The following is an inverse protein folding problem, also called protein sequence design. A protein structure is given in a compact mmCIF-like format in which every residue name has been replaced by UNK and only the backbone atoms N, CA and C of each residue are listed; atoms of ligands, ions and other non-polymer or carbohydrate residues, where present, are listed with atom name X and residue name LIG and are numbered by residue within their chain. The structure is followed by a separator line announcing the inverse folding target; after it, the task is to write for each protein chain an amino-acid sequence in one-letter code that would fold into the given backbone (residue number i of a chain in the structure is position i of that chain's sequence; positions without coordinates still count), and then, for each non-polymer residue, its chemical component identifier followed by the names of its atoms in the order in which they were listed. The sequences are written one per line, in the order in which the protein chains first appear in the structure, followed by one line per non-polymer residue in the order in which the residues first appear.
data_IF_120026503244
#
_entry.id   IF_120026503244
#
_cell.length_a   1.000
_cell.length_b   1.000
_cell.length_c   1.000
_cell.angle_alpha   90.00
_cell.angle_beta   90.00
_cell.angle_gamma   90.00
#
_symmetry.space_group_name_H-M   'P 1'
#
loop_
_entity.id
_entity.type
_entity.pdbx_description
1 polymer ?
#
# COMPACT_ATOMS: atom_id res chain seq x y z
N UNK A 1 -5.46 -4.06 -18.33
CA UNK A 1 -5.75 -2.29 -17.97
C UNK A 1 -4.73 -1.57 -17.91
N UNK A 2 -5.34 -0.25 -18.80
CA UNK A 2 -3.45 0.45 -18.85
C UNK A 2 -3.86 1.80 -17.69
N UNK A 3 -3.09 2.03 -16.46
CA UNK A 3 -3.40 2.71 -15.50
C UNK A 3 -2.18 3.82 -15.99
N UNK A 4 -2.52 5.15 -16.50
CA UNK A 4 -1.42 6.04 -16.37
C UNK A 4 -0.84 5.76 -17.97
N UNK A 5 -0.96 5.04 -19.02
CA UNK A 5 -0.73 4.85 -20.13
C UNK A 5 0.77 4.58 -20.61
N UNK A 6 1.22 3.45 -19.31
CA UNK A 6 2.42 2.23 -19.46
C UNK A 6 1.59 1.44 -19.94
N UNK A 7 2.53 0.72 -20.95
CA UNK A 7 2.22 -0.28 -21.86
C UNK A 7 2.84 -1.10 -20.62
N UNK A 8 2.70 -1.77 -19.24
CA UNK A 8 2.87 -2.92 -19.16
C UNK A 8 2.03 -4.13 -19.18
N UNK A 9 2.65 -4.84 -20.18
CA UNK A 9 2.43 -6.49 -20.27
C UNK A 9 2.49 -7.35 -19.05
N UNK A 10 1.74 -7.42 -17.85
CA UNK A 10 1.73 -7.92 -17.05
C UNK A 10 0.92 -9.46 -17.14
N UNK A 11 1.80 -10.18 -17.80
CA UNK A 11 1.26 -11.73 -18.08
C UNK A 11 1.31 -12.38 -16.68
N UNK A 12 1.37 -11.90 -15.75
CA UNK A 12 1.52 -13.01 -14.22
C UNK A 12 -0.18 -12.56 -13.34
N UNK A 13 -0.34 -13.83 -12.71
CA UNK A 13 -1.42 -13.82 -12.09
C UNK A 13 -1.65 -12.69 -11.29
N UNK A 14 -2.95 -12.01 -11.27
CA UNK A 14 -2.98 -10.69 -10.42
C UNK A 14 -3.43 -11.03 -9.15
N UNK A 15 -2.90 -10.67 -7.75
CA UNK A 15 -3.17 -11.55 -6.41
C UNK A 15 -3.78 -10.20 -5.54
N UNK A 16 -5.18 -9.83 -5.30
CA UNK A 16 -5.60 -9.02 -5.30
C UNK A 16 -5.45 -9.42 -3.52
N UNK A 17 -4.50 -9.29 -2.14
CA UNK A 17 -4.17 -9.28 -1.36
C UNK A 17 -5.58 -8.83 -0.40
N UNK A 18 -5.93 -7.82 -0.48
CA UNK A 18 -7.31 -7.28 0.78
C UNK A 18 -8.28 -8.75 0.40
N UNK A 19 -8.92 -9.46 -0.30
CA UNK A 19 -9.60 -10.63 -0.53
C UNK A 19 -8.95 -11.68 0.27
N UNK A 20 -7.88 -11.78 0.05
CA UNK A 20 -7.30 -12.70 0.86
C UNK A 20 -7.36 -12.24 2.75
N UNK A 21 -6.86 -11.05 3.12
CA UNK A 21 -6.23 -10.68 4.01
C UNK A 21 -7.90 -10.88 4.41
N UNK A 22 -8.70 -10.22 4.06
CA UNK A 22 -10.78 -10.44 4.94
C UNK A 22 -11.05 -12.35 4.86
N UNK A 23 -10.20 -12.74 4.08
CA UNK A 23 -10.87 -14.25 4.51
C UNK A 23 -10.05 -14.78 5.64
N UNK A 24 -8.72 -14.41 5.63
CA UNK A 24 -8.14 -14.72 7.00
C UNK A 24 -8.05 -14.08 8.17
N UNK A 25 -8.60 -12.53 8.09
CA UNK A 25 -8.33 -11.89 9.19
C UNK A 25 -10.31 -11.01 9.53
N UNK A 26 -10.93 -11.29 8.71
CA UNK A 26 -11.93 -10.41 9.36
C UNK A 26 -12.58 -10.45 10.59
N UNK A 27 -13.00 -11.63 10.70
CA UNK A 27 -13.25 -11.97 12.10
C UNK A 27 -12.48 -11.83 13.34
N UNK A 28 -10.87 -11.98 13.24
CA UNK A 28 -9.95 -11.20 13.69
C UNK A 28 -9.51 -9.88 14.68
N UNK A 29 -9.68 -9.18 13.61
CA UNK A 29 -8.53 -7.56 13.56
C UNK A 29 -10.06 -6.86 13.54
N UNK A 30 -9.71 -5.49 14.20
CA UNK A 30 -11.20 -4.64 13.98
C UNK A 30 -11.28 -4.45 12.40
N UNK A 31 -10.54 -4.37 11.22
CA UNK A 31 -10.75 -4.05 9.75
C UNK A 31 -9.13 -5.10 9.04
N UNK A 32 -9.57 -4.65 7.94
CA UNK A 32 -8.29 -5.21 7.25
C UNK A 32 -7.61 -3.73 6.30
N UNK A 33 -7.32 -3.03 7.07
CA UNK A 33 -6.97 -1.69 6.39
C UNK A 33 -5.95 -2.48 6.34
N UNK A 34 -4.42 -1.45 5.66
CA UNK A 34 -3.23 -1.93 5.67
C UNK A 34 -2.64 -1.85 7.03
N UNK A 35 -2.66 -0.34 7.43
CA UNK A 35 -2.01 -0.14 8.87
C UNK A 35 -2.74 -1.29 10.35
N UNK A 36 -3.79 -1.10 9.89
CA UNK A 36 -4.20 -2.54 10.98
C UNK A 36 -4.21 -3.25 10.83
N UNK A 37 -3.74 -4.20 9.28
CA UNK A 37 -2.47 -5.68 9.63
C UNK A 37 -1.28 -5.32 9.78
N UNK A 38 -0.10 -4.26 9.48
CA UNK A 38 1.27 -3.95 10.05
C UNK A 38 1.04 -4.69 11.18
N UNK A 39 0.23 -3.41 11.99
CA UNK A 39 0.35 -3.32 13.48
C UNK A 39 0.05 -4.48 14.42
N UNK A 40 -0.57 -5.57 13.73
CA UNK A 40 -1.55 -6.85 14.19
C UNK A 40 -1.17 -7.82 13.80
N UNK A 41 -0.19 -8.05 13.01
CA UNK A 41 0.15 -9.41 12.22
C UNK A 41 1.54 -9.14 11.86
N UNK A 42 2.02 -8.14 11.69
CA UNK A 42 3.37 -7.97 11.36
C UNK A 42 4.78 -7.47 12.56
N UNK A 43 3.86 -6.03 13.23
CA UNK A 43 4.21 -5.69 14.61
C UNK A 43 4.79 -4.65 14.18
N UNK A 44 4.71 -3.65 13.37
CA UNK A 44 5.09 -2.44 12.54
C UNK A 44 4.34 -1.58 13.29
N UNK A 45 4.51 -0.33 13.31
CA UNK A 45 3.75 1.20 14.06
C UNK A 45 4.44 2.03 13.05
N UNK A 46 3.35 2.22 12.18
CA UNK A 46 3.93 4.01 11.99
C UNK A 46 3.73 4.84 12.58
N UNK A 47 4.78 5.85 12.46
CA UNK A 47 4.55 7.17 12.81
C UNK A 47 4.46 8.14 11.65
N UNK A 48 3.45 8.76 11.86
CA UNK A 48 3.30 10.06 11.00
C UNK A 48 3.36 10.08 9.48
N UNK A 49 2.19 9.12 8.92
CA UNK A 49 1.84 9.52 7.43
C UNK A 49 1.37 10.78 6.91
N UNK A 50 1.63 11.55 5.96
CA UNK A 50 0.96 12.27 5.01
C UNK A 50 -0.32 12.06 4.80
N UNK A 51 -0.98 12.72 5.23
CA UNK A 51 -2.81 12.46 5.03
C UNK A 51 -3.09 12.32 3.40
N UNK A 52 -3.70 10.94 3.32
CA UNK A 52 -3.46 10.59 1.49
C UNK A 52 -4.72 11.87 0.94
N UNK A 53 -5.65 12.09 1.67
CA UNK A 53 -6.33 13.34 1.36
C UNK A 53 -5.38 14.76 0.80
N UNK A 54 -3.95 14.71 1.10
CA UNK A 54 -2.98 15.81 1.01
C UNK A 54 -2.37 15.60 -0.44
N UNK A 55 -2.55 14.23 -0.84
CA UNK A 55 -1.69 14.04 -1.89
C UNK A 55 -1.75 14.51 -3.38
N UNK A 56 -3.03 15.20 -3.70
CA UNK A 56 -3.45 15.54 -4.97
C UNK A 56 -2.83 17.19 -4.41
N UNK A 57 -2.93 18.28 -3.54
CA UNK A 57 -2.02 19.41 -2.92
C UNK A 57 -0.92 19.25 -3.57
N UNK A 58 0.20 17.97 -2.94
CA UNK A 58 1.69 17.78 -3.19
C UNK A 58 1.54 17.49 -4.56
N UNK A 59 1.22 16.79 -5.51
CA UNK A 59 1.29 16.66 -6.89
C UNK A 59 1.04 18.34 -7.47
N UNK A 60 0.10 18.90 -6.94
CA UNK A 60 -0.21 19.99 -7.89
C UNK A 60 0.99 21.05 -7.63
N UNK A 61 1.07 21.09 -5.91
CA UNK A 61 2.57 22.31 -6.03
C UNK A 61 4.10 21.53 -6.36
N UNK A 62 3.85 20.27 -7.25
CA UNK A 62 5.35 19.75 -7.91
C UNK A 62 5.02 20.24 -9.33
N UNK A 63 3.91 20.81 -9.77
CA UNK A 63 3.75 20.43 -11.01
C UNK A 63 3.63 22.34 -11.45
N UNK A 64 3.48 22.98 -10.04
CA UNK A 64 3.45 24.74 -10.26
C UNK A 64 4.75 25.10 -9.83
N UNK A 65 5.42 24.36 -9.03
CA UNK A 65 6.97 25.00 -8.46
C UNK A 65 8.31 24.11 -9.17
N UNK A 66 7.77 22.89 -10.16
CA UNK A 66 9.02 22.55 -10.78
C UNK A 66 9.93 21.72 -9.60
N UNK A 67 9.43 21.18 -8.15
CA UNK A 67 9.93 21.18 -7.55
C UNK A 67 9.48 19.93 -6.59
N UNK A 68 10.08 18.42 -6.75
CA UNK A 68 10.04 17.08 -6.08
C UNK A 68 10.03 17.09 -4.77
N UNK A 69 10.37 17.94 -4.11
CA UNK A 69 10.40 18.17 -2.57
C UNK A 69 8.91 17.65 -1.77
N UNK A 70 7.70 18.16 -2.57
CA UNK A 70 6.43 17.28 -1.55
C UNK A 70 6.35 16.07 -2.21
N UNK A 71 6.76 15.52 -3.63
CA UNK A 71 6.84 14.20 -3.73
C UNK A 71 7.49 13.22 -2.74
N UNK A 72 8.72 13.41 -1.99
CA UNK A 72 9.10 12.66 -1.15
C UNK A 72 8.61 11.68 -0.48
N UNK A 73 7.79 12.29 0.64
CA UNK A 73 7.20 11.75 1.22
C UNK A 73 6.06 10.87 0.70
N UNK A 74 5.25 11.20 0.00
CA UNK A 74 4.06 10.15 -1.08
C UNK A 74 5.18 8.76 -1.58
N UNK A 75 6.76 9.33 -2.23
CA UNK A 75 7.02 8.26 -2.34
C UNK A 75 7.79 7.10 -1.55
N UNK A 76 8.09 7.65 -0.27
CA UNK A 76 8.40 6.87 0.75
C UNK A 76 7.56 5.90 1.31
N UNK A 77 6.22 6.58 1.87
CA UNK A 77 4.80 5.83 2.10
C UNK A 77 4.40 4.77 0.87
N UNK A 78 4.69 4.55 -0.52
CA UNK A 78 4.02 3.95 -1.45
C UNK A 78 5.53 2.87 -1.18
N UNK A 79 6.73 3.17 -1.20
CA UNK A 79 7.55 1.84 -0.95
C UNK A 79 7.59 0.97 0.57
N UNK A 80 7.16 1.90 1.42
CA UNK A 80 6.34 1.37 2.83
C UNK A 80 5.54 0.05 2.31
N UNK A 81 4.09 0.64 1.68
CA UNK A 81 3.18 -0.04 1.23
C UNK A 81 3.40 -1.33 0.66
N UNK A 82 4.18 -0.66 -0.40
CA UNK A 82 4.45 -2.32 -1.24
C UNK A 82 5.46 -3.24 -0.58
N UNK A 83 6.60 -2.87 0.24
CA UNK A 83 6.63 -3.74 1.41
C UNK A 83 5.85 -4.43 2.16
N UNK A 84 5.37 -4.06 2.84
CA UNK A 84 3.95 -4.13 3.38
C UNK A 84 2.93 -5.54 2.98
N UNK A 85 3.19 -5.22 1.34
CA UNK A 85 2.22 -5.89 0.78
C UNK A 85 3.06 -7.49 0.55
N UNK A 86 3.97 -7.35 -0.11
CA UNK A 86 5.17 -8.91 -0.14
C UNK A 86 5.00 -9.53 1.17
N UNK A 87 5.30 -8.74 2.62
CA UNK A 87 4.98 -9.58 3.67
C UNK A 87 3.81 -9.99 4.06
N UNK A 88 2.54 -9.24 3.81
CA UNK A 88 1.37 -10.32 3.76
C UNK A 88 1.48 -11.14 3.06
N UNK A 89 1.73 -11.08 1.40
CA UNK A 89 1.34 -12.16 0.86
C UNK A 89 2.41 -13.05 1.22
N UNK A 90 3.33 -12.99 1.97
CA UNK A 90 4.70 -14.21 2.73
C UNK A 90 3.42 -14.80 3.74
N UNK A 91 2.73 -14.14 4.98
CA UNK A 91 1.81 -14.51 5.95
C UNK A 91 1.14 -15.46 5.41
N UNK A 92 -0.43 -14.79 4.43
CA UNK A 92 -1.14 -15.70 3.93
C UNK A 92 -0.77 -16.58 3.33
N UNK A 93 0.14 -17.01 2.31
CA UNK A 93 1.27 -17.84 1.76
C UNK A 93 1.10 -19.39 3.27
N UNK A 94 1.40 -18.67 3.93
CA UNK A 94 1.68 -19.61 5.34
C UNK A 94 0.49 -20.16 6.40
N UNK A 95 -0.38 -19.29 5.85
CA UNK A 95 -2.21 -19.73 6.17
C UNK A 95 -2.81 -20.81 5.80
N UNK A 96 -2.42 -20.71 3.96
CA UNK A 96 -2.89 -21.58 3.36
C UNK A 96 -2.13 -22.55 2.54
N UNK A 97 -0.54 -23.15 2.97
CA UNK A 97 -0.05 -23.94 2.28
C UNK A 97 -0.40 -25.06 3.38
#
# INVERSE_FOLDING_TARGET
ATFYRIKAQIDHPHFDLLHFSRRAWRNKLPDCRLTTIERKKIGIRRKDDVPSSMVPEFYATYLREDNPGPLVPIVEHNRRDVITLAHIFSLLWKIWR
#
